data_IF_026133458444
#
_entry.id   IF_026133458444
#
_cell.length_a   1.000
_cell.length_b   1.000
_cell.length_c   1.000
_cell.angle_alpha   90.00
_cell.angle_beta   90.00
_cell.angle_gamma   90.00
#
_symmetry.space_group_name_H-M   'P 1'
#
loop_
_entity.id
_entity.type
_entity.pdbx_description
1 polymer ?
#
# COMPACT_ATOMS: atom_id res chain seq x y z
N UNK A 1 8.69 -20.18 5.10
CA UNK A 1 9.13 -18.42 5.23
C UNK A 1 10.26 -18.14 4.85
N UNK A 2 10.81 -18.92 3.82
CA UNK A 2 11.98 -18.19 2.68
C UNK A 2 11.24 -17.69 1.77
N UNK A 3 9.98 -17.51 1.41
CA UNK A 3 9.74 -17.05 0.06
C UNK A 3 9.59 -15.13 -0.13
N UNK A 4 9.96 -14.33 1.03
CA UNK A 4 10.21 -12.95 1.45
C UNK A 4 11.12 -12.67 1.65
N UNK A 5 12.29 -13.24 1.80
CA UNK A 5 14.21 -13.15 1.93
C UNK A 5 14.22 -12.76 0.91
N UNK A 6 14.04 -12.70 -0.27
CA UNK A 6 15.30 -11.92 -1.32
C UNK A 6 13.58 -10.85 -1.67
N UNK A 7 13.62 -9.38 -1.37
CA UNK A 7 13.14 -8.06 -2.20
C UNK A 7 13.99 -7.09 -2.27
N UNK A 8 14.39 -7.68 -2.98
CA UNK A 8 15.88 -6.15 -3.54
C UNK A 8 15.43 -5.14 -3.92
N UNK A 9 14.37 -4.41 -3.65
CA UNK A 9 13.71 -3.31 -3.77
C UNK A 9 12.86 -2.28 -2.45
N UNK A 10 12.99 -3.71 -1.12
CA UNK A 10 12.47 -3.32 -0.16
C UNK A 10 10.95 -2.75 0.37
N UNK A 11 10.45 -3.32 -0.93
CA UNK A 11 8.92 -2.57 -1.26
C UNK A 11 8.15 -3.93 -0.36
N UNK A 12 7.64 -4.17 1.00
CA UNK A 12 7.03 -4.79 1.45
C UNK A 12 5.67 -4.70 1.46
N UNK A 13 4.57 -5.99 0.95
CA UNK A 13 3.23 -5.16 0.64
C UNK A 13 2.28 -5.87 2.29
N UNK A 14 1.35 -5.58 2.37
CA UNK A 14 0.17 -5.98 3.56
C UNK A 14 -1.06 -5.72 2.96
N UNK A 15 -2.20 -7.28 3.05
CA UNK A 15 -3.53 -6.65 3.11
C UNK A 15 -3.91 -6.47 4.49
N UNK A 16 -5.24 -5.66 4.56
CA UNK A 16 -5.73 -5.97 5.82
C UNK A 16 -6.80 -6.77 6.08
N UNK A 17 -7.54 -8.07 6.41
CA UNK A 17 -8.58 -8.80 6.76
C UNK A 17 -9.80 -7.92 7.34
N UNK A 18 -10.62 -8.40 7.21
CA UNK A 18 -11.96 -7.72 7.90
C UNK A 18 -11.85 -7.07 9.13
N UNK A 19 -11.18 -8.02 10.09
CA UNK A 19 -10.98 -8.09 11.36
C UNK A 19 -9.80 -7.48 11.39
N UNK A 20 -9.11 -5.94 10.34
CA UNK A 20 -8.44 -4.88 10.73
C UNK A 20 -7.29 -5.59 11.00
N UNK A 21 -6.49 -7.07 10.76
CA UNK A 21 -5.63 -8.11 10.77
C UNK A 21 -4.90 -7.40 9.63
N UNK A 22 -3.30 -7.12 9.99
CA UNK A 22 -2.93 -6.71 8.58
C UNK A 22 -1.62 -8.34 8.39
N UNK A 23 -1.98 -8.69 7.55
CA UNK A 23 -1.26 -9.80 6.56
C UNK A 23 -0.12 -9.65 5.71
N UNK A 24 1.02 -9.85 5.53
CA UNK A 24 1.98 -9.66 4.62
C UNK A 24 2.01 -10.70 3.03
N UNK A 25 1.46 -10.23 1.94
CA UNK A 25 1.41 -10.89 0.81
C UNK A 25 2.14 -10.71 0.08
N UNK A 26 2.58 -11.30 -1.18
CA UNK A 26 3.25 -11.71 -2.29
C UNK A 26 3.06 -9.66 -2.87
N UNK A 27 3.93 -9.15 -3.38
CA UNK A 27 3.83 -8.79 -4.38
C UNK A 27 3.21 -9.50 -5.46
N UNK A 28 3.25 -10.08 -6.54
CA UNK A 28 2.75 -11.17 -7.32
C UNK A 28 1.93 -10.91 -7.32
N UNK A 29 0.92 -11.61 -6.25
CA UNK A 29 -0.56 -11.48 -6.14
C UNK A 29 -1.15 -10.32 -5.99
N UNK A 30 -0.53 -8.84 -5.18
CA UNK A 30 -1.13 -7.85 -5.13
C UNK A 30 -1.38 -7.24 -6.65
N UNK A 31 -0.41 -7.40 -7.54
CA UNK A 31 -0.12 -6.85 -8.96
C UNK A 31 -0.86 -7.24 -9.83
N UNK A 32 -0.97 -9.08 -9.62
CA UNK A 32 -2.33 -9.94 -10.55
C UNK A 32 -3.88 -9.05 -10.10
N UNK A 33 -4.24 -8.96 -9.10
CA UNK A 33 -5.46 -8.02 -8.81
C UNK A 33 -5.29 -6.99 -9.08
N UNK A 34 -4.47 -6.02 -9.02
CA UNK A 34 -4.19 -4.72 -9.75
C UNK A 34 -4.92 -4.61 -11.36
N UNK A 35 -3.63 -5.57 -11.89
CA UNK A 35 -3.86 -5.28 -13.31
C UNK A 35 -5.30 -6.07 -13.71
N UNK A 36 -6.01 -6.78 -12.98
CA UNK A 36 -7.13 -7.31 -13.13
C UNK A 36 -6.63 -8.73 -13.65
N UNK A 37 -5.67 -9.66 -13.53
CA UNK A 37 -5.55 -10.79 -14.31
C UNK A 37 -5.83 -11.94 -13.12
N UNK A 38 -5.87 -11.25 -11.70
CA UNK A 38 -6.82 -12.06 -11.02
C UNK A 38 -7.77 -11.51 -9.90
N UNK A 39 -8.69 -12.35 -9.55
CA UNK A 39 -9.61 -11.75 -8.68
C UNK A 39 -9.41 -11.62 -7.84
N UNK A 40 -10.07 -10.72 -6.68
CA UNK A 40 -9.47 -10.17 -5.43
C UNK A 40 -9.51 -11.66 -4.15
N UNK A 41 -10.38 -11.97 -4.58
CA UNK A 41 -10.54 -13.64 -3.78
C UNK A 41 -9.47 -14.46 -3.87
N UNK A 42 -8.09 -14.16 -4.64
CA UNK A 42 -7.15 -15.31 -5.28
C UNK A 42 -6.16 -14.36 -3.66
N UNK A 43 -6.11 -13.46 -3.06
CA UNK A 43 -5.41 -13.30 -2.17
C UNK A 43 -5.33 -14.20 -1.00
N UNK A 44 -4.76 -14.42 -0.22
CA UNK A 44 -4.03 -15.78 1.07
C UNK A 44 -5.54 -15.05 1.68
N UNK A 45 -6.03 -13.84 1.63
CA UNK A 45 -6.58 -13.37 3.23
C UNK A 45 -8.11 -12.96 2.67
N UNK A 46 -8.96 -13.29 3.61
CA UNK A 46 -9.90 -12.65 3.72
C UNK A 46 -10.56 -11.31 3.78
N UNK A 47 -11.02 -10.50 2.59
CA UNK A 47 -11.28 -9.69 2.57
C UNK A 47 -12.63 -9.25 2.42
N UNK A 48 -13.13 -8.45 2.99
CA UNK A 48 -15.15 -7.86 2.38
C UNK A 48 -15.09 -6.82 1.30
N UNK A 49 -15.80 -6.43 1.37
CA UNK A 49 -15.96 -4.97 -0.10
C UNK A 49 -15.41 -4.41 -0.29
N UNK A 50 -14.73 -4.07 0.89
CA UNK A 50 -13.27 -3.85 0.68
C UNK A 50 -11.86 -4.06 0.88
N UNK A 51 -10.94 -3.49 -0.69
CA UNK A 51 -9.36 -3.69 -0.58
C UNK A 51 -8.32 -2.78 0.25
N UNK A 52 -7.99 -3.20 1.15
CA UNK A 52 -7.14 -2.38 2.21
C UNK A 52 -6.00 -3.13 1.84
N UNK A 53 -4.91 -1.86 1.18
CA UNK A 53 -3.28 -2.16 0.72
C UNK A 53 -2.19 -1.32 1.21
N UNK A 54 -1.25 -2.04 2.39
CA UNK A 54 -0.64 -0.90 3.25
C UNK A 54 0.83 -1.33 2.69
N UNK A 55 1.33 -0.49 1.91
CA UNK A 55 3.07 -0.68 1.06
C UNK A 55 3.66 -0.23 2.02
N UNK A 56 5.09 -0.87 2.58
CA UNK A 56 6.13 -0.64 3.43
C UNK A 56 7.21 -0.65 2.65
N UNK A 57 7.52 0.62 2.12
CA UNK A 57 9.42 1.23 1.68
C UNK A 57 10.09 1.21 2.76
N UNK A 58 11.45 0.20 3.03
CA UNK A 58 12.09 0.10 3.92
C UNK A 58 13.36 0.72 3.29
N UNK A 59 14.64 0.90 3.52
CA UNK A 59 15.65 1.72 3.59
C UNK A 59 16.72 0.34 3.10
N UNK A 60 17.96 0.54 3.23
CA UNK A 60 19.05 -0.53 2.72
C UNK A 60 19.19 -1.08 4.18
N UNK A 61 19.06 -0.09 5.23
CA UNK A 61 19.18 -0.91 6.47
C UNK A 61 17.74 -1.89 7.12
N UNK A 62 17.20 -2.07 6.12
CA UNK A 62 15.58 -2.83 6.49
C UNK A 62 14.68 -1.48 7.25
N UNK A 63 14.69 -0.79 7.41
CA UNK A 63 13.84 0.18 8.45
C UNK A 63 12.98 0.86 7.57
N UNK A 64 11.54 0.84 8.06
CA UNK A 64 10.38 1.74 7.20
C UNK A 64 11.14 3.00 6.84
N UNK A 65 10.98 3.17 5.74
CA UNK A 65 11.01 4.50 4.89
C UNK A 65 10.09 5.60 4.96
N UNK A 66 8.66 4.77 4.27
CA UNK A 66 7.77 5.33 4.14
C UNK A 66 6.27 4.44 4.18
N UNK A 67 5.09 4.76 4.70
CA UNK A 67 4.40 3.70 4.91
C UNK A 67 2.89 4.36 3.99
N UNK A 68 2.95 3.65 2.68
CA UNK A 68 1.49 4.13 2.31
C UNK A 68 0.20 3.46 2.25
N UNK A 69 -0.97 3.97 2.06
CA UNK A 69 -2.24 3.59 2.30
C UNK A 69 -3.15 3.41 1.25
N UNK A 70 -3.68 2.20 0.24
CA UNK A 70 -4.27 2.36 -0.78
C UNK A 70 -6.04 1.65 -0.01
N UNK A 71 -7.06 1.91 -0.06
CA UNK A 71 -8.33 2.01 0.20
C UNK A 71 -9.10 1.72 -1.04
N UNK A 72 -9.74 0.89 -1.49
CA UNK A 72 -10.21 0.26 -2.72
C UNK A 72 -11.52 -0.48 -2.53
N UNK A 73 -12.73 0.07 -3.02
CA UNK A 73 -13.72 -0.73 -3.22
C UNK A 73 -13.83 -1.91 -4.19
N UNK A 74 -13.95 -3.17 -3.58
CA UNK A 74 -14.55 -4.21 -4.36
C UNK A 74 -15.86 -4.57 -5.10
N UNK A 75 -16.07 -5.08 -6.17
CA UNK A 75 -17.57 -5.24 -6.59
C UNK A 75 -17.07 -6.23 -7.25
N UNK A 76 -17.95 -7.40 -7.57
CA UNK A 76 -17.83 -8.25 -8.02
C UNK A 76 -16.61 -9.30 -7.86
N UNK A 77 -15.97 -9.50 -7.13
CA UNK A 77 -14.37 -9.96 -6.91
C UNK A 77 -13.59 -9.21 -7.46
N UNK A 78 -13.49 -7.75 -8.19
CA UNK A 78 -12.77 -7.07 -8.60
C UNK A 78 -12.86 -5.54 -7.68
N UNK A 79 -11.22 -4.96 -8.70
CA UNK A 79 -11.37 -3.26 -8.03
C UNK A 79 -12.42 -2.76 -8.37
N UNK A 80 -12.91 -2.63 -7.98
CA UNK A 80 -14.18 -0.88 -8.37
C UNK A 80 -13.37 0.23 -9.30
N UNK A 81 -13.80 0.42 -10.31
CA UNK A 81 -13.44 1.04 -11.48
C UNK A 81 -13.02 3.13 -11.05
N UNK A 82 -14.39 3.17 -10.24
CA UNK A 82 -14.99 4.51 -9.79
C UNK A 82 -13.41 4.60 -8.27
N UNK A 83 -13.63 3.93 -7.70
CA UNK A 83 -12.66 3.52 -6.66
C UNK A 83 -11.12 3.69 -6.81
N UNK A 84 -10.86 2.90 -8.14
CA UNK A 84 -9.60 2.94 -8.37
C UNK A 84 -9.29 4.77 -8.66
N UNK A 85 -10.31 5.49 -9.66
CA UNK A 85 -10.21 6.71 -10.03
C UNK A 85 -10.23 7.96 -8.85
N UNK A 86 -10.60 7.35 -8.26
CA UNK A 86 -10.69 8.31 -6.87
C UNK A 86 -8.99 8.01 -5.77
N UNK A 87 -9.11 6.66 -5.96
CA UNK A 87 -7.52 6.92 -5.51
C UNK A 87 -6.43 7.69 -6.30
N UNK A 88 -6.75 7.61 -7.45
CA UNK A 88 -5.67 8.63 -8.18
C UNK A 88 -5.94 10.22 -8.05
N UNK A 89 -7.20 10.59 -7.81
CA UNK A 89 -7.71 11.66 -7.39
C UNK A 89 -7.22 12.15 -5.82
N UNK A 90 -6.85 11.51 -5.02
CA UNK A 90 -6.83 11.57 -3.43
C UNK A 90 -4.82 11.50 -3.69
N UNK A 91 -4.35 10.87 -4.82
CA UNK A 91 -2.80 10.89 -4.88
C UNK A 91 -2.02 12.36 -5.68
N UNK A 92 -2.92 12.80 -6.50
CA UNK A 92 -3.14 14.33 -7.27
C UNK A 92 -3.49 15.58 -6.63
N UNK A 93 -4.43 15.68 -5.47
CA UNK A 93 -5.24 16.46 -5.21
C UNK A 93 -4.32 17.37 -4.21
N UNK A 94 -3.52 18.27 -4.70
CA UNK A 94 -3.02 19.23 -3.50
C UNK A 94 -3.87 20.76 -2.97
N UNK A 95 -4.72 20.54 -2.12
CA UNK A 95 -5.77 21.62 -1.64
C UNK A 95 -4.93 21.40 -0.22
N UNK A 96 -4.31 22.59 0.05
CA UNK A 96 -3.83 23.68 0.63
C UNK A 96 -3.36 22.89 1.89
N UNK A 97 -3.48 21.97 2.55
CA UNK A 97 -3.06 20.87 3.51
C UNK A 97 -2.77 19.64 2.77
N UNK A 98 -1.64 18.97 2.83
CA UNK A 98 -1.71 17.35 2.65
C UNK A 98 -2.79 16.53 3.48
N UNK A 99 -3.81 15.86 2.30
CA UNK A 99 -4.74 15.29 2.79
C UNK A 99 -6.49 15.62 3.45
N UNK A 100 -6.45 16.71 2.93
CA UNK A 100 -7.76 17.55 3.24
C UNK A 100 -8.82 16.97 2.44
N UNK A 101 -8.76 16.94 0.96
CA UNK A 101 -9.68 16.12 0.29
C UNK A 101 -10.80 14.92 1.21
N UNK A 102 -12.05 14.97 0.59
CA UNK A 102 -12.61 13.86 0.80
C UNK A 102 -12.15 12.46 0.17
N UNK A 103 -10.97 12.18 -0.48
CA UNK A 103 -11.01 11.00 -1.53
C UNK A 103 -9.75 10.46 -0.57
N UNK A 104 -8.41 12.10 0.15
CA UNK A 104 -7.53 11.56 0.65
C UNK A 104 -8.17 10.88 2.10
N UNK A 105 -8.99 11.81 2.36
CA UNK A 105 -9.78 10.93 4.30
C UNK A 105 -9.81 9.59 4.51
N UNK A 106 -10.96 9.17 3.33
CA UNK A 106 -11.33 8.24 2.74
C UNK A 106 -10.24 7.07 3.06
N UNK A 107 -8.91 7.64 2.15
CA UNK A 107 -7.97 6.19 2.08
C UNK A 107 -7.25 6.48 3.45
N UNK A 108 -7.57 7.31 4.56
CA UNK A 108 -6.24 7.27 5.88
C UNK A 108 -7.41 6.78 6.94
N UNK A 109 -8.48 6.90 6.45
CA UNK A 109 -9.85 6.18 7.59
C UNK A 109 -9.88 4.68 7.56
N UNK A 110 -10.33 4.31 8.19
CA UNK A 110 -10.80 2.66 8.68
C UNK A 110 -9.56 1.63 8.57
N UNK A 111 -8.39 2.20 8.94
CA UNK A 111 -7.76 1.61 9.36
C UNK A 111 -7.67 0.94 10.63
N UNK A 112 -6.81 -0.26 11.08
CA UNK A 112 -7.29 -0.65 12.58
C UNK A 112 -6.20 0.21 13.18
N UNK A 113 -6.40 0.78 14.39
CA UNK A 113 -6.15 1.65 15.13
C UNK A 113 -4.55 1.57 15.15
N UNK A 114 -4.53 0.12 15.70
CA UNK A 114 -2.80 -0.56 16.15
C UNK A 114 -1.92 -0.90 14.49
N UNK A 115 -2.52 -0.37 13.87
CA UNK A 115 -1.52 -0.77 12.08
C UNK A 115 -0.21 -0.55 12.75
N UNK A 116 0.71 0.04 13.48
CA UNK A 116 1.74 0.56 13.79
C UNK A 116 2.22 -0.31 14.47
N UNK A 117 1.47 -1.40 15.67
CA UNK A 117 2.17 -2.18 15.99
C UNK A 117 2.56 -3.65 14.87
N UNK A 118 1.03 -3.81 14.36
CA UNK A 118 1.44 -4.75 13.85
C UNK A 118 1.81 -4.70 12.68
N UNK A 119 2.70 -3.51 11.78
CA UNK A 119 3.80 -3.76 11.17
C UNK A 119 4.44 -3.95 11.76
N UNK A 120 4.70 -3.31 12.79
CA UNK A 120 6.19 -3.26 13.26
C UNK A 120 6.66 -4.83 14.30
N UNK A 121 5.74 -5.15 14.34
CA UNK A 121 5.85 -7.22 14.78
C UNK A 121 6.04 -7.66 13.50
N UNK A 122 5.25 -7.51 12.37
CA UNK A 122 5.55 -7.85 10.97
C UNK A 122 7.15 -7.92 10.67
N UNK A 123 7.47 -6.58 11.04
CA UNK A 123 9.12 -6.29 10.16
C UNK A 123 9.66 -6.36 11.39
N UNK A 124 9.67 -6.92 12.59
CA UNK A 124 10.72 -7.00 13.53
C UNK A 124 11.46 -5.04 13.86
N UNK A 125 10.65 -4.50 13.70
CA UNK A 125 11.06 -3.00 13.72
C UNK A 125 10.76 -2.23 14.90
N UNK A 126 10.83 -1.39 15.65
CA UNK A 126 10.16 -0.87 16.49
C UNK A 126 9.24 0.38 15.76
N UNK A 127 7.94 0.50 16.34
CA UNK A 127 6.59 1.20 16.19
C UNK A 127 7.05 2.89 15.77
N UNK A 128 8.13 3.28 16.94
CA UNK A 128 8.16 4.28 16.55
C UNK A 128 8.98 4.94 15.11
N UNK A 129 9.04 3.70 13.96
CA UNK A 129 10.13 4.04 12.70
C UNK A 129 9.00 4.43 11.49
N UNK A 130 7.84 3.98 11.72
CA UNK A 130 6.30 4.45 11.22
C UNK A 130 5.61 5.55 11.14
N UNK A 131 6.74 6.41 10.75
CA UNK A 131 6.27 8.42 10.86
C UNK A 131 6.19 8.81 10.09
N UNK A 132 6.34 8.47 8.42
CA UNK A 132 5.96 9.02 7.65
C UNK A 132 5.05 8.32 6.68
N UNK A 133 3.93 8.71 6.30
CA UNK A 133 2.50 8.49 5.68
C UNK A 133 2.63 9.20 4.44
N UNK A 134 2.21 7.98 3.81
CA UNK A 134 1.68 8.48 1.85
C UNK A 134 0.05 7.71 2.11
N UNK A 135 -0.78 8.55 1.10
CA UNK A 135 -1.75 7.96 0.00
C UNK A 135 -1.03 7.09 -0.87
N UNK A 136 -2.32 6.56 -1.48
CA UNK A 136 -2.13 5.25 -2.58
C UNK A 136 -0.57 4.56 -2.29
N UNK A 137 0.42 4.33 -3.23
CA UNK A 137 1.64 3.38 -3.12
C UNK A 137 2.04 3.40 -4.45
N UNK A 138 2.96 2.54 -4.52
CA UNK A 138 4.13 2.75 -6.00
C UNK A 138 2.91 1.56 -7.20
N UNK A 139 2.18 0.93 -7.01
CA UNK A 139 1.20 0.71 -7.81
C UNK A 139 0.61 2.06 -8.49
N UNK A 140 -0.23 2.91 -7.36
CA UNK A 140 -0.92 3.24 -7.92
C UNK A 140 0.32 4.77 -9.01
N UNK A 141 1.06 5.10 -8.15
CA UNK A 141 1.87 5.84 -9.05
C UNK A 141 2.46 4.88 -10.39
N UNK A 142 2.68 4.10 -10.23
CA UNK A 142 3.09 3.41 -11.62
C UNK A 142 2.11 3.63 -12.46
N UNK A 143 0.75 3.65 -12.10
CA UNK A 143 -0.32 4.09 -13.09
C UNK A 143 -0.38 5.38 -13.43
N UNK A 144 -0.37 5.80 -12.91
CA UNK A 144 -0.36 7.58 -12.81
C UNK A 144 0.97 7.88 -13.83
N UNK A 145 1.88 7.83 -13.54
CA UNK A 145 3.23 7.80 -14.49
C UNK A 145 3.57 7.10 -15.78
N UNK A 146 2.99 6.41 -15.72
CA UNK A 146 2.70 4.70 -16.93
C UNK A 146 4.45 4.41 -16.24
N UNK A 147 5.13 4.24 -15.72
CA UNK A 147 6.34 3.55 -15.12
C UNK A 147 6.38 2.27 -14.43
N UNK A 148 7.12 1.65 -14.75
CA UNK A 148 7.66 0.47 -13.63
C UNK A 148 7.28 0.98 -12.15
N UNK A 149 6.89 -0.70 -11.23
CA UNK A 149 7.08 -0.14 -9.59
C UNK A 149 7.97 0.24 -9.62
N UNK A 150 9.47 -0.74 -10.07
CA UNK A 150 10.59 -0.34 -9.74
C UNK A 150 11.28 0.58 -10.08
N UNK A 151 10.74 1.74 -11.10
CA UNK A 151 11.29 2.88 -10.96
C UNK A 151 10.95 3.91 -9.80
N UNK A 152 9.23 3.39 -9.73
CA UNK A 152 8.85 4.07 -8.28
C UNK A 152 9.24 4.30 -7.12
N UNK A 153 10.06 2.71 -7.00
CA UNK A 153 10.55 2.42 -5.50
C UNK A 153 11.96 3.31 -5.47
N UNK A 154 12.75 2.94 -6.76
CA UNK A 154 14.48 4.06 -6.79
C UNK A 154 14.13 5.37 -7.23
N UNK A 155 12.98 5.91 -7.37
CA UNK A 155 12.98 7.74 -7.20
C UNK A 155 12.98 7.92 -5.55
N UNK A 156 12.16 7.11 -5.03
CA UNK A 156 11.74 7.18 -3.28
C UNK A 156 13.33 6.91 -2.75
N UNK A 157 13.90 6.19 -3.24
CA UNK A 157 15.63 5.61 -2.39
C UNK A 157 16.51 7.00 -2.82
N UNK A 158 16.20 7.75 -4.19
CA UNK A 158 17.39 8.27 -4.84
C UNK A 158 17.10 10.01 -4.10
N UNK A 159 15.72 9.88 -3.90
CA UNK A 159 15.07 11.55 -3.36
C UNK A 159 15.29 11.48 -1.57
N UNK A 160 15.64 10.58 -0.94
CA UNK A 160 16.24 10.09 0.25
C UNK A 160 18.10 10.34 0.47
N UNK A 161 18.32 10.12 -0.47
CA UNK A 161 20.06 10.34 -0.35
C UNK A 161 20.05 11.74 -1.07
N UNK A 162 19.25 12.72 -1.28
CA UNK A 162 19.79 14.14 -1.56
C UNK A 162 19.62 15.18 -0.53
#
# INVERSE_FOLDING_TARGET
>A
MKEFEDNPLGLIHFVADEQGTLHRVLPEAVEAVWDGEAPVSSLPVPIGDELRLAFVLCDADQQPAMTFFLRLQVNDDAIDRDSRIAALRALTEHQGRRYDSPDARYQLEGWPTDWRTQLAVALDVPARQFRRLGIGGPLLMSELWGVPVEQIVAYFESARRS
#
